data_IF_485776976523
#
_entry.id   IF_485776976523
#
_cell.length_a   1.000
_cell.length_b   1.000
_cell.length_c   1.000
_cell.angle_alpha   90.00
_cell.angle_beta   90.00
_cell.angle_gamma   90.00
#
_symmetry.space_group_name_H-M   'P 1'
#
loop_
_entity.id
_entity.type
_entity.pdbx_description
1 polymer ?
#
# COMPACT_ATOMS: atom_id res chain seq x y z
N UNK A 1 -8.78 -16.10 -12.69
CA UNK A 1 -8.20 -15.53 -13.40
C UNK A 1 -6.73 -16.05 -14.06
N UNK A 2 -6.39 -16.00 -15.26
CA UNK A 2 -5.70 -16.33 -16.00
C UNK A 2 -4.48 -15.74 -15.51
N UNK A 3 -3.43 -16.74 -15.44
CA UNK A 3 -1.61 -16.44 -15.10
C UNK A 3 -1.46 -15.42 -14.37
N UNK A 4 -2.31 -15.50 -13.82
CA UNK A 4 -2.02 -14.51 -12.66
C UNK A 4 -2.08 -13.21 -12.92
N UNK A 5 -2.22 -12.74 -13.46
CA UNK A 5 -2.54 -11.06 -13.80
C UNK A 5 -1.22 -10.68 -14.67
N UNK A 6 -0.83 -11.73 -15.34
CA UNK A 6 0.27 -11.30 -16.01
C UNK A 6 0.13 -10.14 -17.41
N UNK A 7 -1.00 -9.45 -17.58
CA UNK A 7 -1.84 -8.56 -18.81
C UNK A 7 -2.78 -7.79 -18.07
N UNK A 8 -1.92 -6.15 -18.22
CA UNK A 8 -3.03 -5.57 -17.85
C UNK A 8 -4.21 -5.46 -17.24
N UNK A 9 -4.43 -5.55 -15.72
CA UNK A 9 -5.38 -5.84 -14.86
C UNK A 9 -5.74 -4.92 -13.93
N UNK A 10 -7.15 -4.32 -14.01
CA UNK A 10 -8.06 -3.85 -13.44
C UNK A 10 -7.31 -4.12 -11.76
N UNK A 11 -6.78 -3.57 -10.78
CA UNK A 11 -6.64 -3.46 -9.42
C UNK A 11 -8.04 -4.15 -8.91
N UNK A 12 -8.91 -3.03 -9.04
CA UNK A 12 -10.26 -3.85 -8.75
C UNK A 12 -11.01 -4.75 -9.27
N UNK A 13 -10.37 -5.43 -10.45
CA UNK A 13 -11.24 -6.10 -10.67
C UNK A 13 -10.80 -7.96 -10.21
N UNK A 14 -9.45 -7.21 -8.94
CA UNK A 14 -9.40 -8.30 -8.29
C UNK A 14 -10.19 -8.11 -6.69
N UNK A 15 -9.78 -6.58 -6.39
CA UNK A 15 -10.27 -6.46 -5.14
C UNK A 15 -11.75 -6.54 -5.06
N UNK A 16 -12.44 -6.36 -5.93
CA UNK A 16 -13.96 -6.80 -6.01
C UNK A 16 -14.46 -8.07 -5.36
N UNK A 17 -13.93 -9.26 -5.92
CA UNK A 17 -14.00 -10.74 -5.66
C UNK A 17 -13.80 -10.77 -4.00
N UNK A 18 -13.13 -10.37 -3.08
CA UNK A 18 -13.22 -10.09 -1.94
C UNK A 18 -14.48 -9.89 -1.22
N UNK A 19 -14.68 -10.46 -0.04
CA UNK A 19 -15.74 -10.18 0.88
C UNK A 19 -15.21 -8.62 0.89
N UNK A 20 -16.70 -7.81 1.02
CA UNK A 20 -16.85 -6.30 1.68
C UNK A 20 -15.72 -6.12 3.04
N UNK A 21 -16.28 -6.62 3.73
CA UNK A 21 -15.21 -6.25 5.11
C UNK A 21 -13.71 -6.51 5.26
N UNK A 22 -13.58 -7.47 4.27
CA UNK A 22 -12.05 -7.52 4.20
C UNK A 22 -11.08 -6.44 3.02
N UNK A 23 -12.09 -5.66 2.11
CA UNK A 23 -11.21 -4.35 1.53
C UNK A 23 -11.38 -3.64 2.39
N UNK A 24 -11.12 -2.13 1.75
CA UNK A 24 -11.88 -1.29 2.07
C UNK A 24 -13.21 -0.41 1.20
N UNK A 25 -13.93 -0.08 2.18
CA UNK A 25 -15.05 0.59 0.60
C UNK A 25 -14.36 1.47 -0.33
N UNK A 26 -14.92 1.52 -1.42
CA UNK A 26 -14.34 1.74 -2.76
C UNK A 26 -15.73 1.44 -3.79
N UNK A 27 -15.31 2.86 -4.81
CA UNK A 27 -16.19 2.77 -5.89
C UNK A 27 -15.31 3.60 -6.85
N UNK A 28 -16.21 3.30 -8.21
CA UNK A 28 -14.88 4.00 -9.72
C UNK A 28 -16.31 5.43 -9.53
N UNK A 29 -15.24 6.04 -10.07
CA UNK A 29 -15.67 7.51 -10.46
C UNK A 29 -15.06 8.16 -11.99
N UNK A 30 -15.84 8.69 -13.04
CA UNK A 30 -14.72 8.96 -14.46
C UNK A 30 -14.87 10.86 -14.25
N UNK A 31 -14.53 11.26 -15.18
CA UNK A 31 -13.85 12.74 -15.39
C UNK A 31 -15.20 13.46 -15.17
N UNK A 32 -16.47 13.34 -15.92
CA UNK A 32 -17.76 13.65 -16.30
C UNK A 32 -18.58 13.68 -14.76
N UNK A 33 -18.40 12.50 -13.53
CA UNK A 33 -18.72 12.74 -12.29
C UNK A 33 -18.75 13.98 -11.86
N UNK A 34 -19.83 14.93 -11.43
CA UNK A 34 -20.01 15.77 -11.24
C UNK A 34 -19.35 16.01 -9.64
N UNK A 35 -19.13 16.98 -8.90
CA UNK A 35 -18.97 17.26 -7.77
C UNK A 35 -19.87 16.82 -6.73
N UNK A 36 -21.49 17.27 -7.20
CA UNK A 36 -22.28 16.71 -6.44
C UNK A 36 -22.59 15.17 -6.70
N UNK A 37 -22.10 14.70 -7.65
CA UNK A 37 -22.86 13.42 -7.98
C UNK A 37 -21.43 12.51 -7.10
N UNK A 38 -20.53 13.26 -6.91
CA UNK A 38 -19.52 12.63 -6.02
C UNK A 38 -19.86 12.40 -4.63
N UNK A 39 -19.87 13.56 -4.07
CA UNK A 39 -20.58 14.00 -2.97
C UNK A 39 -21.42 12.53 -2.74
N UNK A 40 -22.74 12.59 -3.30
CA UNK A 40 -23.33 11.77 -3.30
C UNK A 40 -22.98 9.82 -3.39
N UNK A 41 -22.01 9.76 -3.64
CA UNK A 41 -21.47 8.97 -4.35
C UNK A 41 -20.47 8.18 -3.24
N UNK A 42 -19.95 9.44 -2.21
CA UNK A 42 -19.54 9.02 -0.95
C UNK A 42 -20.02 8.82 0.17
N UNK A 43 -21.21 9.36 0.37
CA UNK A 43 -22.41 9.20 1.32
C UNK A 43 -23.12 7.76 0.60
N UNK A 44 -23.38 7.51 -0.58
CA UNK A 44 -24.15 5.79 -0.57
C UNK A 44 -23.24 4.64 -0.23
N UNK A 45 -22.24 5.19 0.06
CA UNK A 45 -20.72 3.88 -0.24
C UNK A 45 -20.31 4.35 1.32
N UNK A 46 -21.19 5.52 2.33
CA UNK A 46 -20.90 5.41 3.78
C UNK A 46 -19.41 5.95 4.11
N UNK A 47 -18.15 6.13 2.98
CA UNK A 47 -17.48 6.72 3.12
C UNK A 47 -17.01 7.87 3.71
N UNK A 48 -16.42 8.53 4.84
CA UNK A 48 -15.85 9.59 4.79
C UNK A 48 -14.72 9.95 5.20
N UNK A 49 -14.22 11.57 4.65
CA UNK A 49 -13.12 11.55 4.30
C UNK A 49 -12.08 11.98 6.03
N UNK A 50 -11.03 11.59 5.73
CA UNK A 50 -9.81 11.44 4.51
C UNK A 50 -10.17 10.23 3.81
N UNK A 51 -10.17 10.17 2.56
CA UNK A 51 -10.22 9.31 1.42
C UNK A 51 -9.22 8.62 0.18
N UNK A 52 -8.95 8.14 -0.10
CA UNK A 52 -7.55 7.51 -0.73
C UNK A 52 -8.31 7.65 -2.14
N UNK A 53 -7.69 8.90 -3.42
CA UNK A 53 -8.12 8.40 -4.43
C UNK A 53 -6.65 7.80 -5.15
N UNK A 54 -7.26 6.81 -6.55
CA UNK A 54 -6.27 6.45 -6.97
C UNK A 54 -6.46 6.23 -8.74
N UNK A 55 -5.53 6.08 -9.74
CA UNK A 55 -6.12 5.24 -10.92
C UNK A 55 -6.28 3.85 -10.60
N UNK A 56 -6.73 3.12 -11.46
CA UNK A 56 -7.53 1.93 -11.00
C UNK A 56 -5.66 0.73 -11.90
N UNK A 57 -4.85 1.60 -13.12
CA UNK A 57 -3.64 1.03 -13.48
C UNK A 57 -2.62 1.60 -12.80
N UNK A 58 -2.75 2.47 -11.94
CA UNK A 58 -1.28 2.76 -11.33
C UNK A 58 -0.76 1.68 -10.80
N UNK A 59 0.80 2.31 -11.26
CA UNK A 59 1.79 1.37 -10.28
C UNK A 59 2.73 2.13 -9.60
N UNK A 60 2.93 1.46 -8.53
CA UNK A 60 4.10 2.03 -7.78
C UNK A 60 3.80 3.47 -6.78
N UNK A 61 2.14 2.92 -6.57
CA UNK A 61 1.64 4.27 -5.75
C UNK A 61 1.62 6.01 -6.19
N UNK A 62 2.29 5.79 -8.09
CA UNK A 62 2.51 6.60 -8.34
C UNK A 62 0.93 7.44 -8.62
N UNK A 63 0.50 8.96 -8.70
CA UNK A 63 -0.74 9.53 -8.56
C UNK A 63 -1.69 8.86 -7.18
N UNK A 64 -0.81 8.19 -6.13
CA UNK A 64 -2.09 8.03 -5.44
C UNK A 64 -2.50 9.15 -4.59
N UNK A 65 -3.35 9.74 -3.88
CA UNK A 65 -3.59 10.97 -3.35
C UNK A 65 -4.45 10.34 -2.39
N UNK A 66 -4.53 10.79 -0.83
CA UNK A 66 -5.12 11.59 0.11
C UNK A 66 -5.97 13.08 0.16
N UNK A 67 -7.00 12.56 0.25
CA UNK A 67 -7.95 13.62 0.32
C UNK A 67 -8.81 14.08 1.78
N UNK A 68 -8.58 15.57 1.74
CA UNK A 68 -9.59 15.98 3.03
C UNK A 68 -10.77 16.46 2.91
N UNK A 69 -10.95 16.56 1.98
CA UNK A 69 -12.83 17.12 1.14
C UNK A 69 -12.83 17.07 -0.39
N UNK A 70 -14.26 17.32 -0.18
CA UNK A 70 -14.77 17.09 -1.76
C UNK A 70 -14.15 18.18 -2.78
N UNK A 71 -13.78 19.35 -2.16
CA UNK A 71 -13.24 19.80 -3.15
C UNK A 71 -11.75 20.09 -3.34
N UNK A 72 -10.89 19.12 -2.30
CA UNK A 72 -9.43 18.26 -2.97
C UNK A 72 -9.48 17.01 -3.99
N UNK A 73 -11.36 16.81 -4.10
CA UNK A 73 -11.00 15.51 -5.03
C UNK A 73 -11.54 15.96 -6.28
N UNK A 74 -12.60 16.99 -5.99
CA UNK A 74 -13.33 17.52 -7.31
C UNK A 74 -12.06 18.20 -8.36
N UNK A 75 -11.09 18.97 -7.32
CA UNK A 75 -9.69 19.50 -7.73
C UNK A 75 -9.10 18.53 -8.02
N UNK A 76 -8.46 16.93 -7.58
CA UNK A 76 -7.55 16.08 -8.16
C UNK A 76 -8.35 15.74 -9.49
N UNK A 77 -9.50 15.22 -9.98
CA UNK A 77 -10.10 14.94 -10.89
C UNK A 77 -10.09 15.63 -12.44
N UNK A 78 -9.91 17.37 -11.78
CA UNK A 78 -10.00 18.09 -12.80
C UNK A 78 -8.86 18.15 -13.71
N UNK A 79 -7.32 18.02 -12.60
CA UNK A 79 -6.32 18.06 -12.80
C UNK A 79 -5.88 16.78 -13.11
N UNK A 80 -6.34 15.81 -12.85
CA UNK A 80 -5.76 14.54 -13.57
C UNK A 80 -6.03 14.39 -14.95
N UNK A 81 -4.99 13.38 -15.18
CA UNK A 81 -5.52 12.62 -16.71
C UNK A 81 -5.37 11.21 -17.17
N UNK A 82 -6.34 11.17 -15.95
CA UNK A 82 -6.94 9.58 -15.94
C UNK A 82 -8.48 10.20 -15.97
N UNK A 83 -9.11 9.05 -16.97
CA UNK A 83 -10.46 9.23 -17.63
C UNK A 83 -11.34 8.57 -15.96
N UNK A 84 -10.71 7.79 -15.11
CA UNK A 84 -11.16 6.94 -14.06
C UNK A 84 -10.62 6.74 -12.61
N UNK A 85 -10.93 6.72 -11.68
CA UNK A 85 -10.50 7.41 -10.45
C UNK A 85 -10.85 6.18 -9.74
N UNK A 86 -10.50 5.09 -8.95
CA UNK A 86 -10.99 4.39 -7.96
C UNK A 86 -10.67 5.77 -6.58
N UNK A 87 -12.10 5.41 -6.03
CA UNK A 87 -12.22 6.39 -4.59
C UNK A 87 -12.61 5.42 -3.08
N UNK A 88 -11.60 5.40 -2.58
CA UNK A 88 -11.39 4.14 -1.41
C UNK A 88 -11.56 5.17 -0.21
N UNK A 89 -11.91 4.27 1.11
CA UNK A 89 -12.13 4.46 2.58
C UNK A 89 -10.60 4.43 2.88
N UNK A 90 -10.08 5.82 3.58
CA UNK A 90 -8.83 5.64 3.88
C UNK A 90 -8.29 4.71 4.99
N UNK A 91 -7.94 3.48 5.23
CA UNK A 91 -7.71 2.33 6.70
C UNK A 91 -6.82 3.06 7.31
N UNK A 92 -7.44 3.45 8.57
CA UNK A 92 -6.43 4.13 9.78
C UNK A 92 -5.63 2.98 10.04
N UNK A 93 -5.35 1.58 10.45
CA UNK A 93 -5.03 0.64 10.91
C UNK A 93 -3.27 1.23 10.52
N UNK A 94 -2.53 1.34 11.49
CA UNK A 94 -1.05 1.25 11.63
C UNK A 94 -0.03 0.99 11.09
N UNK A 95 0.27 -0.73 11.07
CA UNK A 95 0.63 -1.77 10.59
C UNK A 95 0.35 -1.70 9.14
N UNK A 96 1.23 -2.07 8.19
CA UNK A 96 1.05 -2.35 6.56
C UNK A 96 2.16 -3.55 6.65
N UNK A 97 2.05 -4.50 5.20
CA UNK A 97 2.68 -5.52 4.70
C UNK A 97 2.64 -5.76 3.89
N UNK A 98 3.35 -5.91 3.08
CA UNK A 98 3.49 -6.62 1.57
C UNK A 98 3.71 -8.42 1.82
N UNK A 99 3.00 -9.15 1.40
CA UNK A 99 2.75 -10.38 1.68
C UNK A 99 2.83 -11.12 0.54
N UNK A 100 3.75 -11.62 -0.08
CA UNK A 100 4.58 -12.34 -1.34
C UNK A 100 4.21 -14.32 -1.16
N UNK A 101 3.28 -14.81 -1.66
CA UNK A 101 2.70 -16.29 -1.96
C UNK A 101 3.18 -16.91 -3.33
N UNK A 102 2.67 -18.28 -3.30
CA UNK A 102 2.61 -18.97 -4.74
C UNK A 102 1.76 -20.13 -4.10
N UNK A 103 1.36 -20.59 -4.58
CA UNK A 103 0.07 -21.61 -5.09
C UNK A 103 0.45 -22.96 -6.44
N UNK A 104 0.88 -24.00 -6.13
CA UNK A 104 1.12 -24.99 -7.48
C UNK A 104 -0.74 -24.77 -8.25
N UNK A 105 -1.02 -24.95 -8.97
CA UNK A 105 -2.29 -25.44 -9.78
C UNK A 105 -2.92 -26.56 -9.22
N UNK A 106 -2.62 -27.38 -9.22
CA UNK A 106 -2.85 -28.67 -8.18
C UNK A 106 -3.35 -28.52 -6.83
N UNK A 107 -2.95 -27.27 -6.15
CA UNK A 107 -3.11 -26.81 -4.80
C UNK A 107 -2.65 -27.59 -3.88
N UNK A 108 -0.95 -28.45 -4.31
CA UNK A 108 -0.15 -29.40 -3.45
C UNK A 108 0.17 -28.07 -2.42
N UNK A 109 0.95 -27.47 -3.01
CA UNK A 109 1.72 -26.44 -2.00
C UNK A 109 1.03 -24.99 -2.35
N UNK A 110 0.98 -24.17 -1.09
CA UNK A 110 0.96 -23.01 -0.71
C UNK A 110 2.26 -22.54 0.19
N UNK A 111 2.33 -21.48 -0.44
CA UNK A 111 3.74 -21.15 0.55
C UNK A 111 3.78 -18.99 0.36
N UNK A 112 3.97 -18.60 1.95
CA UNK A 112 4.41 -17.17 2.12
C UNK A 112 5.87 -17.08 1.56
N UNK A 113 6.87 -16.51 0.87
CA UNK A 113 7.81 -16.72 0.53
C UNK A 113 8.49 -15.03 0.91
N UNK A 114 8.19 -14.17 1.25
CA UNK A 114 7.97 -13.02 1.44
C UNK A 114 7.08 -12.46 2.01
N UNK A 115 7.59 -11.97 3.16
CA UNK A 115 6.70 -10.55 3.86
C UNK A 115 7.81 -9.39 3.92
N UNK A 116 7.34 -8.18 3.66
CA UNK A 116 7.40 -7.25 3.62
C UNK A 116 6.76 -6.27 5.04
N UNK A 117 7.35 -5.46 6.14
CA UNK A 117 6.81 -4.65 6.81
C UNK A 117 6.91 -3.25 6.51
N UNK A 118 6.06 -2.74 5.80
CA UNK A 118 6.22 -0.73 5.40
C UNK A 118 6.32 -0.10 6.94
N UNK A 119 7.40 0.19 6.59
CA UNK A 119 7.31 1.45 8.34
C UNK A 119 7.50 2.68 7.56
N UNK A 120 6.42 3.49 7.84
CA UNK A 120 6.15 4.83 7.52
C UNK A 120 7.37 5.49 8.35
N UNK A 121 7.07 6.48 6.76
CA UNK A 121 8.55 7.59 7.24
C UNK A 121 8.15 8.60 8.16
N UNK A 122 8.37 8.84 9.16
CA UNK A 122 8.53 9.86 10.53
C UNK A 122 9.30 10.51 10.97
N UNK A 123 9.10 11.86 11.72
CA UNK A 123 10.33 12.81 11.88
C UNK A 123 9.76 12.55 13.28
N UNK A 124 11.27 12.43 14.20
CA UNK A 124 11.02 12.75 15.45
C UNK A 124 12.22 14.15 16.22
N UNK A 125 11.00 14.46 16.52
CA UNK A 125 11.44 16.07 17.51
C UNK A 125 12.82 15.73 18.31
N UNK A 126 13.62 16.75 17.90
CA UNK A 126 14.47 16.65 19.02
C UNK A 126 14.65 18.13 19.93
N UNK A 127 13.58 18.74 20.34
CA UNK A 127 13.27 20.38 20.65
C UNK A 127 14.29 21.31 20.19
N UNK A 128 15.08 20.84 19.40
CA UNK A 128 15.90 22.18 19.19
C UNK A 128 15.96 22.75 17.87
N UNK A 129 15.77 21.78 16.44
CA UNK A 129 15.61 21.93 15.23
C UNK A 129 14.42 22.35 14.83
N UNK A 130 14.38 22.51 13.57
CA UNK A 130 13.17 23.41 12.63
C UNK A 130 13.13 21.72 12.58
N UNK A 131 11.24 21.43 11.88
CA UNK A 131 10.99 20.30 11.37
C UNK A 131 11.78 20.63 9.42
N UNK A 132 11.93 21.30 9.10
CA UNK A 132 12.35 21.68 7.77
C UNK A 132 13.86 21.07 8.00
N UNK A 133 14.32 21.29 9.08
CA UNK A 133 16.25 21.04 9.20
C UNK A 133 15.95 19.46 9.18
N UNK A 134 15.31 18.97 10.62
CA UNK A 134 14.98 17.73 10.59
C UNK A 134 14.81 16.60 9.15
N UNK A 135 13.94 17.40 8.53
CA UNK A 135 13.40 16.60 7.06
C UNK A 135 14.64 16.60 6.54
N UNK A 136 15.47 17.62 6.08
CA UNK A 136 16.69 18.09 4.89
C UNK A 136 17.81 17.18 5.29
N UNK A 137 17.96 16.91 6.58
CA UNK A 137 18.79 15.88 7.11
C UNK A 137 18.54 14.34 7.03
N UNK A 138 17.09 13.84 6.64
CA UNK A 138 16.73 12.75 6.65
C UNK A 138 17.11 12.19 4.83
N UNK A 139 17.81 11.27 5.04
CA UNK A 139 18.33 10.49 3.85
C UNK A 139 17.63 10.06 2.67
N UNK A 140 15.99 9.30 3.53
CA UNK A 140 14.98 8.82 2.49
C UNK A 140 14.14 10.19 1.82
N UNK A 141 14.28 11.18 2.17
CA UNK A 141 13.39 12.33 1.82
C UNK A 141 14.40 13.31 1.01
N UNK A 142 15.28 13.29 0.69
CA UNK A 142 16.21 14.23 0.03
C UNK A 142 15.37 14.20 -1.44
N UNK A 143 15.53 13.42 -1.97
CA UNK A 143 14.52 13.93 -3.51
C UNK A 143 13.19 14.29 -3.26
N UNK A 144 12.26 14.37 -2.07
CA UNK A 144 10.73 15.28 -1.97
C UNK A 144 11.10 16.54 -1.59
N UNK A 145 12.37 17.13 -0.97
CA UNK A 145 12.44 18.26 -0.45
C UNK A 145 11.70 19.58 -0.44
N UNK A 146 11.59 19.85 -1.83
CA UNK A 146 10.77 20.78 -2.58
C UNK A 146 9.06 20.72 -2.47
N UNK A 147 8.58 19.41 -2.68
CA UNK A 147 7.50 18.91 -2.32
C UNK A 147 7.26 19.06 -0.79
N UNK A 148 7.57 18.54 0.28
CA UNK A 148 7.98 18.65 1.35
C UNK A 148 7.54 20.17 2.43
N UNK A 149 8.55 21.07 1.42
CA UNK A 149 8.68 22.14 1.81
C UNK A 149 7.46 23.05 1.47
N UNK A 150 6.90 22.56 0.87
CA UNK A 150 5.31 23.42 0.22
C UNK A 150 4.12 22.80 1.23
N UNK A 151 4.05 21.39 0.99
CA UNK A 151 3.36 20.46 2.18
C UNK A 151 3.51 20.91 3.39
N UNK A 152 4.31 21.13 4.19
CA UNK A 152 4.36 22.05 5.53
C UNK A 152 4.71 23.33 5.72
N UNK A 153 4.68 24.27 4.91
CA UNK A 153 5.09 25.28 5.04
C UNK A 153 4.63 26.22 6.14
N UNK A 154 3.64 25.94 6.43
CA UNK A 154 3.36 26.83 8.18
C UNK A 154 4.46 26.25 8.91
N UNK A 155 4.86 24.57 9.25
CA UNK A 155 5.10 24.35 10.47
C UNK A 155 6.70 24.37 10.03
N UNK A 156 7.35 24.55 8.71
CA UNK A 156 8.64 24.33 8.14
C UNK A 156 9.86 24.83 9.28
N UNK A 157 9.60 25.57 9.98
CA UNK A 157 10.20 27.09 10.76
C UNK A 157 10.14 26.16 12.15
N UNK A 158 8.70 25.48 12.54
CA UNK A 158 8.86 25.50 13.72
C UNK A 158 9.58 24.20 14.35
N UNK A 159 9.76 24.30 15.80
CA UNK A 159 10.77 23.37 16.38
C UNK A 159 9.70 22.65 16.89
N UNK A 160 10.16 20.97 16.65
CA UNK A 160 9.47 19.87 17.35
C UNK A 160 9.81 19.29 17.94
N UNK A 161 8.95 19.35 19.73
CA UNK A 161 9.19 19.04 20.42
C UNK A 161 9.47 17.86 21.02
N UNK A 162 10.53 17.06 21.81
CA UNK A 162 11.36 16.65 21.60
C UNK A 162 10.54 14.95 22.37
N UNK A 163 11.17 14.09 21.30
CA UNK A 163 9.87 12.96 21.49
C UNK A 163 8.62 12.96 20.56
N UNK A 164 8.36 14.11 20.03
CA UNK A 164 7.27 14.16 19.72
C UNK A 164 7.53 13.30 17.98
N UNK A 165 6.65 12.59 17.58
CA UNK A 165 6.70 11.74 16.17
C UNK A 165 5.92 12.71 15.51
N UNK A 166 6.29 13.20 14.05
CA UNK A 166 5.25 13.48 13.09
C UNK A 166 5.29 12.54 11.83
N UNK A 167 4.29 11.87 11.56
CA UNK A 167 3.93 11.14 10.26
C UNK A 167 4.01 12.44 9.33
N UNK A 168 5.25 11.79 8.04
CA UNK A 168 5.63 12.65 7.02
C UNK A 168 4.75 11.95 5.89
N UNK A 169 4.75 10.75 5.80
CA UNK A 169 3.64 10.45 5.09
C UNK A 169 3.27 8.91 5.09
N UNK A 170 1.96 8.70 5.13
CA UNK A 170 0.90 7.63 5.64
C UNK A 170 0.74 6.67 4.42
N UNK A 171 1.71 7.03 3.16
CA UNK A 171 1.33 5.89 2.00
C UNK A 171 2.72 4.96 2.24
N UNK A 172 2.59 3.95 2.18
CA UNK A 172 3.18 2.62 1.98
C UNK A 172 3.97 2.40 1.02
N UNK A 173 5.12 3.44 0.79
CA UNK A 173 5.37 3.79 -1.02
C UNK A 173 7.01 4.14 -0.82
N UNK A 174 8.18 2.89 -1.14
CA UNK A 174 9.45 3.13 -1.17
C UNK A 174 9.83 4.52 -1.50
N UNK A 175 9.21 4.96 -2.76
CA UNK A 175 9.58 6.41 -3.26
C UNK A 175 9.23 7.38 -2.33
N UNK A 176 8.29 7.26 -1.13
CA UNK A 176 7.27 8.58 -0.78
C UNK A 176 8.62 8.30 1.11
N UNK A 177 9.37 7.46 1.02
CA UNK A 177 10.17 7.32 2.07
C UNK A 177 10.15 6.71 3.20
N UNK A 178 9.30 5.25 2.75
CA UNK A 178 8.95 3.99 3.92
C UNK A 178 9.56 3.30 3.66
N UNK A 179 10.07 2.96 4.66
CA UNK A 179 11.29 1.70 5.12
C UNK A 179 10.54 0.38 5.04
N UNK A 180 11.46 -0.17 3.91
CA UNK A 180 10.95 -1.79 4.02
C UNK A 180 12.01 -2.63 4.71
N UNK A 181 11.03 -3.26 5.44
CA UNK A 181 12.15 -4.60 6.53
C UNK A 181 11.31 -5.82 5.94
N UNK A 182 12.50 -6.74 6.20
CA UNK A 182 12.13 -8.26 6.21
C UNK A 182 11.35 -9.01 7.53
N UNK A 183 10.53 -9.20 7.21
CA UNK A 183 9.39 -9.59 8.45
C UNK A 183 9.33 -11.30 7.82
N UNK A 184 9.69 -11.85 7.90
CA UNK A 184 9.42 -13.11 6.86
C UNK A 184 9.76 -13.99 8.04
N UNK A 185 10.31 -13.50 9.48
CA UNK A 185 10.52 -14.14 10.95
C UNK A 185 8.85 -14.28 11.33
N UNK A 186 7.61 -13.25 10.41
CA UNK A 186 6.14 -13.20 10.71
C UNK A 186 5.56 -14.38 10.33
N UNK A 187 6.76 -15.19 9.23
CA UNK A 187 5.51 -16.34 8.17
C UNK A 187 5.29 -17.54 9.70
N UNK A 188 3.82 -17.85 9.85
CA UNK A 188 3.45 -19.15 11.32
C UNK A 188 2.66 -19.78 10.11
N UNK A 189 2.46 -20.95 10.57
CA UNK A 189 0.98 -22.35 9.90
C UNK A 189 0.21 -21.21 9.98
N UNK A 190 -0.14 -20.28 10.88
CA UNK A 190 -1.65 -20.22 11.21
C UNK A 190 -1.92 -18.85 10.17
N UNK A 191 -0.67 -17.98 9.89
CA UNK A 191 -0.70 -17.03 9.13
C UNK A 191 -0.67 -17.76 7.17
N UNK A 192 -0.09 -18.22 7.57
CA UNK A 192 -0.21 -19.08 5.66
C UNK A 192 -1.58 -19.82 5.71
N UNK A 193 -2.00 -20.50 6.31
CA UNK A 193 -3.66 -20.99 6.34
C UNK A 193 -4.43 -19.82 5.97
N UNK A 194 -4.80 -18.82 6.91
CA UNK A 194 -5.31 -17.37 6.69
C UNK A 194 -5.44 -17.06 5.31
N UNK A 195 -3.69 -16.65 4.84
CA UNK A 195 -3.58 -16.20 3.24
C UNK A 195 -4.00 -17.28 2.42
N UNK A 196 -3.43 -18.62 2.17
CA UNK A 196 -4.47 -19.37 1.37
C UNK A 196 -5.66 -19.10 1.35
N UNK A 197 -6.80 -19.24 2.81
CA UNK A 197 -8.15 -19.03 2.55
C UNK A 197 -8.26 -17.80 1.89
N UNK A 198 -7.63 -16.78 1.81
CA UNK A 198 -8.09 -15.87 0.92
C UNK A 198 -7.54 -15.68 -0.50
N UNK A 199 -6.43 -16.42 -0.52
CA UNK A 199 -6.20 -16.50 -2.26
C UNK A 199 -6.92 -17.62 -2.83
N UNK A 200 -7.72 -17.87 -2.10
CA UNK A 200 -8.65 -19.55 -2.63
C UNK A 200 -9.95 -18.21 -2.94
N UNK A 201 -10.60 -17.44 -2.48
CA UNK A 201 -11.35 -16.02 -3.63
C UNK A 201 -11.02 -16.12 -4.37
N UNK A 202 -9.93 -16.00 -4.76
CA UNK A 202 -8.88 -15.69 -6.74
C UNK A 202 -8.42 -17.01 -7.31
N UNK A 203 -9.51 -17.53 -8.24
CA UNK A 203 -9.13 -18.73 -8.46
C UNK A 203 -8.63 -17.94 -9.59
N UNK A 204 -7.19 -19.01 -10.61
CA UNK A 204 -6.42 -18.66 -11.44
C UNK A 204 -5.55 -18.04 -10.40
N UNK A 205 -5.13 -17.60 -9.58
CA UNK A 205 -4.09 -16.97 -8.56
C UNK A 205 -3.33 -17.58 -8.07
N UNK A 206 -2.24 -18.16 -9.09
CA UNK A 206 -0.91 -19.03 -8.31
C UNK A 206 0.23 -18.13 -7.91
N UNK A 207 0.42 -17.07 -7.86
CA UNK A 207 2.22 -16.32 -7.32
C UNK A 207 1.28 -14.58 -7.67
N UNK A 208 1.80 -14.27 -6.79
CA UNK A 208 1.48 -12.67 -6.17
C UNK A 208 1.28 -12.36 -4.92
N UNK A 209 1.25 -10.71 -4.62
CA UNK A 209 1.77 -10.15 -3.19
C UNK A 209 -0.14 -9.36 -3.01
N UNK A 210 -0.10 -9.65 -1.95
CA UNK A 210 -0.95 -8.72 -1.08
C UNK A 210 -0.41 -7.56 -0.58
N UNK A 211 -1.03 -6.28 -0.49
CA UNK A 211 -0.65 -5.70 0.10
C UNK A 211 -1.91 -5.21 1.49
N UNK A 212 -1.36 -5.21 2.41
CA UNK A 212 -2.60 -5.04 3.51
C UNK A 212 -2.30 -4.40 4.51
N UNK A 213 -3.17 -3.66 5.07
CA UNK A 213 -3.42 -2.53 6.92
C UNK A 213 -4.22 -3.17 7.68
N UNK A 214 -3.41 -3.28 8.81
CA UNK A 214 -4.17 -4.41 10.03
C UNK A 214 -3.51 -3.62 11.47
N UNK A 215 -4.01 -4.31 12.02
CA UNK A 215 -3.97 -3.70 13.60
C UNK A 215 -2.94 -4.36 14.22
N UNK A 216 -2.81 -5.40 14.15
CA UNK A 216 -1.79 -6.22 14.90
C UNK A 216 -1.68 -7.53 14.48
N UNK A 217 0.20 -7.99 14.24
CA UNK A 217 0.32 -9.10 13.81
C UNK A 217 -0.47 -10.70 14.05
N UNK A 218 -1.28 -10.62 15.51
CA UNK A 218 -1.77 -11.53 16.21
C UNK A 218 -2.93 -11.44 15.89
N UNK A 219 -3.98 -10.39 15.03
CA UNK A 219 -5.14 -10.13 14.27
C UNK A 219 -5.41 -10.71 13.18
N UNK A 220 -3.72 -10.27 12.46
CA UNK A 220 -4.25 -10.59 10.72
C UNK A 220 -3.78 -11.90 10.81
N UNK A 221 -3.15 -12.55 11.91
CA UNK A 221 -2.86 -14.61 11.94
C UNK A 221 -4.30 -15.03 11.97
N UNK A 222 -5.02 -14.55 12.75
CA UNK A 222 -6.53 -14.93 12.77
C UNK A 222 -7.62 -14.38 11.71
N UNK A 223 -6.96 -13.67 10.75
CA UNK A 223 -7.98 -12.86 9.91
C UNK A 223 -8.65 -11.92 10.05
N UNK A 224 -8.31 -10.95 11.15
CA UNK A 224 -9.17 -10.20 11.98
C UNK A 224 -8.29 -8.67 11.63
N UNK A 225 -9.56 -7.57 11.94
CA UNK A 225 -8.76 -6.26 12.32
C UNK A 225 -7.69 -6.03 10.50
N UNK A 226 -7.92 -6.34 9.44
CA UNK A 226 -7.27 -5.84 8.56
C UNK A 226 -8.01 -5.50 7.40
N UNK A 227 -7.41 -4.83 6.25
CA UNK A 227 -7.89 -4.07 5.08
C UNK A 227 -7.05 -4.69 3.91
N UNK A 228 -6.75 -5.45 2.54
CA UNK A 228 -6.57 -5.65 1.85
C UNK A 228 -6.64 -4.38 0.63
N UNK A 229 -5.29 -4.00 0.68
CA UNK A 229 -5.29 -3.13 -0.17
C UNK A 229 -5.39 -3.16 -1.60
N UNK A 230 -4.45 -3.51 -1.75
CA UNK A 230 -4.05 -3.92 -3.23
C UNK A 230 -3.71 -5.44 -3.58
N UNK A 231 -3.62 -5.74 -4.86
CA UNK A 231 -3.51 -7.21 -5.36
C UNK A 231 -2.83 -7.34 -6.43
N UNK A 232 -1.21 -7.33 -6.28
CA UNK A 232 -0.41 -7.36 -7.44
C UNK A 232 0.07 -8.88 -7.74
N UNK A 233 -0.24 -9.05 -9.16
CA UNK A 233 -0.08 -10.09 -9.52
C UNK A 233 1.39 -10.58 -9.52
N UNK A 234 1.55 -11.63 -11.01
CA UNK A 234 3.25 -12.17 -11.23
C UNK A 234 3.96 -11.36 -11.58
N UNK A 235 3.67 -10.50 -11.76
CA UNK A 235 5.02 -8.68 -11.99
C UNK A 235 5.54 -8.20 -10.80
N UNK A 236 5.05 -9.23 -9.54
CA UNK A 236 5.25 -8.94 -7.92
C UNK A 236 6.73 -9.17 -8.03
N UNK A 237 7.43 -8.44 -7.08
CA UNK A 237 8.68 -9.13 -6.23
C UNK A 237 9.05 -8.87 -5.02
N UNK A 238 9.49 -9.82 -4.15
CA UNK A 238 10.09 -10.24 -3.06
C UNK A 238 10.77 -8.62 -2.47
N UNK A 239 9.77 -7.59 -2.17
CA UNK A 239 10.44 -6.58 -1.81
C UNK A 239 10.81 -6.37 -0.82
N UNK A 240 11.12 -7.22 0.47
CA UNK A 240 12.25 -7.30 1.80
C UNK A 240 13.26 -6.72 0.99
N UNK A 241 13.65 -7.18 0.21
CA UNK A 241 15.50 -7.33 -0.36
C UNK A 241 15.47 -5.92 -0.65
N UNK A 242 14.80 -4.66 -0.72
CA UNK A 242 14.85 -3.29 -0.30
C UNK A 242 15.53 -2.89 0.79
N UNK A 243 15.09 -3.73 1.94
CA UNK A 243 15.86 -3.77 3.42
C UNK A 243 17.03 -2.80 3.21
N UNK A 244 17.38 -1.83 3.67
CA UNK A 244 18.95 -1.41 3.41
C UNK A 244 20.19 -2.25 4.14
N UNK A 245 20.02 -3.05 4.92
CA UNK A 245 20.94 -4.35 5.41
C UNK A 245 20.99 -5.64 4.80
N UNK A 246 20.15 -5.40 3.70
CA UNK A 246 19.81 -7.18 2.97
C UNK A 246 21.07 -7.41 2.32
N UNK A 247 21.58 -6.94 1.61
CA UNK A 247 23.18 -7.61 1.09
C UNK A 247 22.33 -7.71 -0.43
N UNK A 248 23.37 -7.33 -0.97
CA UNK A 248 23.05 -7.62 -3.06
C UNK A 248 22.92 -8.74 -3.29
N UNK A 249 23.77 -9.35 -3.05
CA UNK A 249 24.22 -11.14 -3.51
C UNK A 249 22.50 -11.69 -2.92
N UNK A 250 22.22 -11.50 -1.37
CA UNK A 250 20.61 -12.16 -0.94
C UNK A 250 19.86 -11.90 -1.68
N UNK A 251 20.12 -10.26 -1.99
CA UNK A 251 18.58 -9.82 -2.93
C UNK A 251 18.53 -10.69 -4.88
N UNK A 252 19.74 -10.74 -5.13
CA UNK A 252 19.76 -11.66 -6.63
C UNK A 252 19.13 -13.16 -6.33
N UNK A 253 19.76 -13.84 -5.25
CA UNK A 253 19.60 -14.93 -4.74
C UNK A 253 18.10 -15.11 -4.91
N UNK A 254 17.60 -14.36 -4.24
CA UNK A 254 15.74 -14.07 -3.94
C UNK A 254 14.88 -13.91 -4.90
N UNK A 255 16.07 -13.23 -5.85
CA UNK A 255 14.80 -12.41 -7.22
C UNK A 255 15.02 -14.21 -7.87
N UNK A 256 15.94 -14.63 -8.41
CA UNK A 256 16.20 -16.16 -8.95
C UNK A 256 15.49 -17.26 -8.55
N UNK A 257 15.02 -17.16 -7.13
CA UNK A 257 14.18 -18.31 -6.56
C UNK A 257 13.23 -17.89 -7.29
N UNK A 258 12.53 -16.68 -7.07
CA UNK A 258 10.95 -16.29 -7.42
C UNK A 258 10.45 -16.55 -8.64
N UNK A 259 11.48 -16.01 -9.79
CA UNK A 259 11.44 -16.23 -11.40
C UNK A 259 11.38 -17.70 -11.55
N UNK A 260 12.50 -18.66 -10.72
CA UNK A 260 11.79 -20.29 -10.88
C UNK A 260 10.58 -20.89 -10.29
N UNK A 261 10.22 -20.39 -9.08
CA UNK A 261 8.99 -20.35 -8.92
C UNK A 261 7.94 -19.90 -10.19
N UNK A 262 7.70 -18.76 -10.68
CA UNK A 262 6.78 -18.66 -11.91
C UNK A 262 7.24 -19.46 -12.85
N UNK A 263 7.85 -20.01 -13.41
CA UNK A 263 8.31 -21.03 -14.42
C UNK A 263 7.83 -22.54 -14.24
N UNK A 264 7.55 -22.81 -12.60
CA UNK A 264 6.75 -24.19 -12.54
C UNK A 264 5.56 -23.96 -13.06
#
# INVERSE_FOLDING_TARGET
>A
MNNSGAFEVSKWSYLSKFPENWIPKTFKANKETSKRELDQLIQSHQISFPIVAKPDDSERGKEVRILNSIDELDAYFRNSHFEELLIQEFCAYENEAGILFYKLPDESRFEITSITEKVFCSIQGDGQKTLGYLIRSNIRLKHRIVFLEKKFKNEWNHILPSGKNLLIEPLGSHNLGTEFRDARSKITPQLTKTLKEWSDQLPGFYYGRFDIKFNSWDALEKGEEFKILEVNGVNSEPTHIYQSSYGLWKAYRDIFYHMDLIYE
#
